data_IF_442270583338
#
_entry.id   IF_442270583338
#
_cell.length_a   1.000
_cell.length_b   1.000
_cell.length_c   1.000
_cell.angle_alpha   90.00
_cell.angle_beta   90.00
_cell.angle_gamma   90.00
#
_symmetry.space_group_name_H-M   'P 1'
#
loop_
_entity.id
_entity.type
_entity.pdbx_description
1 polymer ?
#
# COMPACT_ATOMS: atom_id res chain seq x y z
N UNK A 1 -5.47 -6.60 -25.54
CA UNK A 1 -5.89 -7.06 -24.18
C UNK A 1 -7.11 -6.06 -24.21
N UNK A 2 -8.38 -6.06 -23.95
CA UNK A 2 -9.62 -4.88 -23.70
C UNK A 2 -9.08 -4.49 -22.35
N UNK A 3 -8.78 -2.98 -22.40
CA UNK A 3 -8.81 -2.58 -21.16
C UNK A 3 -9.76 -2.32 -20.49
N UNK A 4 -9.39 -2.83 -19.06
CA UNK A 4 -10.39 -3.02 -17.99
C UNK A 4 -10.70 -1.87 -18.02
N UNK A 5 -12.25 -1.34 -18.17
CA UNK A 5 -12.63 0.01 -17.49
C UNK A 5 -12.06 0.00 -15.84
N UNK A 6 -11.16 1.05 -15.43
CA UNK A 6 -11.42 1.28 -14.10
C UNK A 6 -12.76 1.86 -13.09
N UNK A 7 -12.99 1.08 -12.23
CA UNK A 7 -13.75 1.43 -11.31
C UNK A 7 -13.87 2.92 -10.99
N UNK A 8 -15.02 3.71 -10.63
CA UNK A 8 -15.18 4.86 -9.95
C UNK A 8 -15.28 4.63 -8.57
N UNK A 9 -14.13 5.01 -7.02
CA UNK A 9 -14.12 5.09 -6.03
C UNK A 9 -14.72 6.30 -6.17
N UNK A 10 -15.14 6.10 -4.48
CA UNK A 10 -16.11 7.29 -3.78
C UNK A 10 -14.79 6.76 -2.32
N UNK A 11 -14.54 8.12 -1.73
CA UNK A 11 -14.36 8.55 -0.33
C UNK A 11 -15.21 8.35 0.89
N UNK A 12 -14.72 7.59 1.91
CA UNK A 12 -15.89 7.30 2.33
C UNK A 12 -14.99 7.81 4.04
N UNK A 13 -15.05 8.74 4.62
CA UNK A 13 -14.45 9.22 5.87
C UNK A 13 -14.85 7.88 7.13
N UNK A 14 -13.83 7.97 7.51
CA UNK A 14 -13.60 6.51 8.69
C UNK A 14 -13.90 7.41 10.52
N UNK A 15 -14.18 6.54 11.10
CA UNK A 15 -14.06 7.16 12.55
C UNK A 15 -12.61 6.88 13.19
N UNK A 16 -12.45 7.95 13.35
CA UNK A 16 -10.89 8.20 14.11
C UNK A 16 -10.62 6.97 14.94
N UNK A 17 -10.97 6.84 16.50
CA UNK A 17 -11.06 5.99 17.27
C UNK A 17 -10.84 4.74 16.87
N UNK A 18 -12.14 4.14 16.05
CA UNK A 18 -12.52 2.83 15.87
C UNK A 18 -11.10 2.27 14.70
N UNK A 19 -10.72 3.66 13.85
CA UNK A 19 -9.90 2.78 12.62
C UNK A 19 -8.34 3.07 13.35
N UNK A 20 -7.83 3.63 14.25
CA UNK A 20 -6.61 3.67 14.98
C UNK A 20 -6.87 2.45 15.67
N UNK A 21 -7.76 1.93 16.39
CA UNK A 21 -7.56 0.56 16.68
C UNK A 21 -6.75 -0.08 15.73
N UNK A 22 -7.31 -0.59 14.55
CA UNK A 22 -6.90 -1.29 13.66
C UNK A 22 -5.54 -0.79 12.88
N UNK A 23 -5.01 0.32 12.70
CA UNK A 23 -4.01 1.29 12.37
C UNK A 23 -2.87 0.42 13.57
N UNK A 24 -3.28 0.45 14.88
CA UNK A 24 -2.35 -0.29 16.11
C UNK A 24 -1.90 -1.65 16.12
N UNK A 25 -3.27 -2.21 15.31
CA UNK A 25 -2.52 -3.63 15.44
C UNK A 25 -1.73 -4.07 14.26
N UNK A 26 -1.75 -3.47 13.01
CA UNK A 26 -1.29 -3.62 11.45
C UNK A 26 0.20 -3.38 11.85
N UNK A 27 0.73 -1.82 12.70
CA UNK A 27 1.83 -1.49 12.45
C UNK A 27 2.77 -2.05 13.62
N UNK A 28 2.27 -2.21 14.89
CA UNK A 28 2.82 -2.06 16.29
C UNK A 28 3.98 -3.53 16.01
N UNK A 29 5.17 -3.20 16.03
CA UNK A 29 5.97 -4.26 16.24
C UNK A 29 6.38 -4.93 15.00
N UNK A 30 5.78 -4.35 13.58
CA UNK A 30 5.93 -5.31 12.33
C UNK A 30 7.44 -5.26 11.33
N UNK A 31 8.22 -3.61 11.96
CA UNK A 31 9.54 -3.47 11.05
C UNK A 31 9.45 -1.87 11.61
N UNK A 32 10.95 -1.59 11.36
CA UNK A 32 11.09 -0.01 11.85
C UNK A 32 10.00 1.07 10.70
N UNK A 33 9.96 0.72 9.82
CA UNK A 33 8.65 1.69 9.23
C UNK A 33 7.39 1.52 9.78
N UNK A 34 6.76 0.94 10.00
CA UNK A 34 5.54 0.51 10.90
C UNK A 34 5.62 1.31 12.18
N UNK A 35 7.27 0.73 12.52
CA UNK A 35 6.77 1.26 14.42
C UNK A 35 7.30 2.60 14.48
N UNK A 36 7.70 3.43 13.35
CA UNK A 36 8.40 4.71 13.79
C UNK A 36 7.12 5.47 12.59
N UNK A 37 6.42 5.12 11.73
CA UNK A 37 5.10 5.73 11.85
C UNK A 37 3.74 5.48 12.88
N UNK A 38 3.92 4.64 13.68
CA UNK A 38 3.14 4.67 15.02
C UNK A 38 3.86 5.55 15.94
N UNK A 39 5.09 5.95 15.81
CA UNK A 39 5.69 6.54 17.20
C UNK A 39 6.17 8.41 16.98
N UNK A 40 5.70 8.60 15.00
CA UNK A 40 6.30 9.73 14.78
C UNK A 40 5.23 10.47 14.22
N UNK A 41 4.41 9.87 13.67
CA UNK A 41 2.95 10.87 13.24
C UNK A 41 2.24 11.04 14.01
N UNK A 42 1.88 12.29 14.25
CA UNK A 42 1.18 12.87 14.71
C UNK A 42 -0.62 12.67 13.47
N UNK A 43 -1.46 11.45 13.82
CA UNK A 43 -2.35 10.55 13.49
C UNK A 43 -3.69 11.82 13.38
N UNK A 44 -3.82 12.58 14.64
CA UNK A 44 -4.70 13.83 14.67
C UNK A 44 -4.88 14.66 14.21
N UNK A 45 -3.67 14.58 13.13
CA UNK A 45 -3.68 16.16 12.09
C UNK A 45 -3.90 15.83 10.94
N UNK A 46 -4.85 14.58 10.84
CA UNK A 46 -5.05 14.01 9.46
C UNK A 46 -6.30 13.04 9.69
N UNK A 47 -7.16 12.57 8.70
CA UNK A 47 -8.47 12.02 8.23
C UNK A 47 -8.01 10.68 7.86
N UNK A 48 -8.58 9.10 8.47
CA UNK A 48 -8.85 8.06 7.84
C UNK A 48 -9.89 8.38 6.60
N UNK A 49 -9.97 7.58 5.81
CA UNK A 49 -10.71 6.99 4.85
C UNK A 49 -9.96 5.82 4.25
N UNK A 50 -11.50 5.33 3.48
CA UNK A 50 -11.37 4.42 2.66
C UNK A 50 -11.77 4.81 1.16
N UNK A 51 -11.36 4.34 0.05
CA UNK A 51 -11.60 4.38 -1.33
C UNK A 51 -12.60 3.19 -1.60
N UNK A 52 -14.19 3.07 -2.22
CA UNK A 52 -14.99 2.37 -1.97
C UNK A 52 -15.70 2.20 -3.43
N UNK A 53 -16.30 1.52 -4.43
CA UNK A 53 -17.10 1.81 -5.16
C UNK A 53 -18.60 1.82 -4.95
N UNK A 54 -19.32 2.23 -5.60
CA UNK A 54 -21.00 2.46 -5.09
C UNK A 54 -22.16 1.05 -4.95
N UNK A 55 -21.50 -0.13 -5.22
CA UNK A 55 -21.82 -1.23 -5.14
C UNK A 55 -21.21 -2.06 -4.14
N UNK A 56 -20.42 -1.45 -3.00
CA UNK A 56 -19.79 -1.88 -1.41
C UNK A 56 -20.94 -1.66 -0.97
N UNK A 57 -19.96 -2.67 0.06
CA UNK A 57 -21.23 -3.21 1.30
C UNK A 57 -20.77 -2.35 2.73
N UNK A 58 -21.53 -0.74 2.60
CA UNK A 58 -20.91 0.08 4.04
C UNK A 58 -21.42 -0.66 4.97
N UNK A 59 -22.28 -1.74 5.10
CA UNK A 59 -22.05 -2.20 6.53
C UNK A 59 -21.40 -2.93 7.31
N UNK A 60 -20.08 -3.53 6.49
CA UNK A 60 -19.16 -3.94 6.74
C UNK A 60 -18.06 -2.69 6.93
N UNK A 61 -18.01 -1.49 6.97
CA UNK A 61 -17.15 -0.50 6.29
C UNK A 61 -16.28 -0.45 7.51
N UNK A 62 -16.42 -1.14 8.53
CA UNK A 62 -15.00 -1.03 9.74
C UNK A 62 -14.90 -2.71 10.09
N UNK A 63 -15.05 -3.55 9.28
CA UNK A 63 -15.06 -5.01 9.38
C UNK A 63 -13.89 -5.37 8.80
N UNK A 64 -12.48 -4.02 9.30
CA UNK A 64 -11.05 -4.57 8.66
C UNK A 64 -10.36 -5.58 8.16
N UNK A 65 -10.90 -6.80 8.78
CA UNK A 65 -10.24 -8.41 8.77
C UNK A 65 -10.89 -9.06 7.79
N UNK A 66 -11.98 -8.26 7.77
CA UNK A 66 -12.62 -9.39 6.78
C UNK A 66 -13.48 -8.79 5.61
N UNK A 67 -13.16 -9.67 4.25
CA UNK A 67 -13.67 -9.64 2.86
C UNK A 67 -15.11 -8.92 2.80
N UNK A 68 -15.35 -9.32 1.90
CA UNK A 68 -16.39 -9.18 1.09
C UNK A 68 -17.15 -7.46 1.76
N UNK A 69 -16.04 -6.64 1.38
CA UNK A 69 -16.79 -5.00 1.37
C UNK A 69 -17.21 -4.59 0.13
N UNK A 70 -16.52 -5.22 -0.89
CA UNK A 70 -16.75 -5.45 -2.56
C UNK A 70 -17.71 -6.34 -3.09
N UNK A 71 -18.44 -5.66 -4.23
CA UNK A 71 -19.18 -6.95 -4.42
C UNK A 71 -18.02 -8.41 -5.10
N UNK A 72 -18.58 -8.88 -4.80
CA UNK A 72 -17.90 -10.37 -5.25
C UNK A 72 -17.84 -10.85 -6.59
N UNK A 73 -17.09 -11.48 -7.56
CA UNK A 73 -16.45 -11.95 -8.82
C UNK A 73 -17.42 -13.57 -8.63
N UNK A 74 -17.69 -13.78 -10.03
CA UNK A 74 -18.41 -15.02 -9.98
C UNK A 74 -17.54 -15.71 -9.65
N UNK A 75 -17.90 -17.27 -8.79
CA UNK A 75 -17.08 -18.38 -8.59
C UNK A 75 -16.87 -19.35 -9.98
N UNK A 76 -15.26 -19.37 -10.63
CA UNK A 76 -15.15 -20.67 -11.39
C UNK A 76 -15.30 -21.66 -11.44
N UNK A 77 -15.90 -22.59 -12.15
CA UNK A 77 -15.84 -23.71 -11.77
C UNK A 77 -14.42 -24.62 -13.10
N UNK A 78 -13.82 -25.29 -12.67
CA UNK A 78 -12.76 -25.66 -13.36
C UNK A 78 -13.32 -27.45 -13.76
N UNK A 79 -12.62 -28.08 -14.86
CA UNK A 79 -12.45 -29.58 -14.04
C UNK A 79 -11.39 -30.01 -15.25
N UNK A 80 -10.23 -30.69 -13.85
CA UNK A 80 -9.09 -31.48 -14.51
C UNK A 80 -9.08 -33.09 -14.09
N UNK A 81 -8.74 -33.74 -15.26
CA UNK A 81 -8.86 -34.99 -15.03
C UNK A 81 -9.99 -35.58 -14.25
N UNK A 82 -11.05 -35.49 -14.54
CA UNK A 82 -12.55 -36.10 -13.86
C UNK A 82 -12.34 -35.19 -12.09
N UNK A 83 -11.61 -33.85 -11.66
CA UNK A 83 -11.83 -33.59 -11.06
C UNK A 83 -12.31 -32.02 -10.79
N UNK A 84 -13.36 -31.49 -10.44
CA UNK A 84 -13.35 -30.52 -10.35
C UNK A 84 -13.52 -29.24 -8.57
N UNK A 85 -12.74 -28.20 -9.61
CA UNK A 85 -12.16 -27.22 -8.36
C UNK A 85 -12.88 -26.05 -8.51
N UNK A 86 -13.16 -25.63 -7.80
CA UNK A 86 -14.25 -23.97 -7.77
C UNK A 86 -12.63 -22.65 -7.35
N UNK A 87 -12.77 -21.88 -7.70
CA UNK A 87 -11.53 -20.53 -7.64
C UNK A 87 -12.42 -19.53 -7.88
N UNK A 88 -12.24 -18.69 -7.08
CA UNK A 88 -13.05 -17.32 -7.19
C UNK A 88 -11.93 -16.26 -6.77
N UNK A 89 -11.60 -15.29 -7.76
CA UNK A 89 -10.26 -14.22 -7.60
C UNK A 89 -11.09 -13.01 -6.28
N UNK A 90 -10.15 -12.43 -5.66
CA UNK A 90 -11.04 -11.78 -4.68
C UNK A 90 -10.99 -9.98 -5.23
N UNK A 91 -12.22 -10.18 -5.51
CA UNK A 91 -12.53 -8.44 -6.07
C UNK A 91 -11.43 -7.60 -4.97
N UNK A 92 -11.00 -6.31 -6.06
CA UNK A 92 -9.77 -5.49 -5.26
C UNK A 92 -10.02 -4.02 -6.37
N UNK A 93 -9.55 -3.21 -5.53
CA UNK A 93 -9.30 -1.65 -5.88
C UNK A 93 -7.47 -1.76 -6.23
N UNK A 94 -7.26 -2.59 -5.96
CA UNK A 94 -5.59 -2.18 -5.95
C UNK A 94 -4.34 -1.37 -7.70
N UNK A 95 -5.84 -1.93 -8.41
CA UNK A 95 -5.28 -0.71 -10.49
C UNK A 95 -5.56 0.75 -9.82
N UNK A 96 -6.62 0.83 -9.34
CA UNK A 96 -7.41 2.04 -9.08
C UNK A 96 -6.67 3.14 -7.94
N UNK A 97 -6.00 2.33 -6.70
CA UNK A 97 -5.22 2.68 -5.85
C UNK A 97 -3.83 2.54 -6.67
N UNK A 98 -3.53 2.33 -7.40
CA UNK A 98 -2.23 2.51 -7.95
C UNK A 98 -2.43 3.52 -9.07
N UNK A 99 -3.76 3.70 -9.21
CA UNK A 99 -3.73 5.12 -10.17
C UNK A 99 -4.03 6.11 -9.52
N UNK A 100 -4.57 6.65 -7.91
CA UNK A 100 -4.62 7.23 -7.52
C UNK A 100 -3.36 7.67 -7.28
N UNK A 101 -2.28 6.75 -6.33
CA UNK A 101 -1.16 7.23 -5.91
C UNK A 101 -0.55 7.89 -7.28
N UNK A 102 -0.68 7.47 -8.33
CA UNK A 102 0.19 7.96 -9.79
C UNK A 102 -0.37 9.35 -9.79
N UNK A 103 -1.60 9.83 -9.55
CA UNK A 103 -2.14 11.05 -9.59
C UNK A 103 -1.86 12.01 -8.69
N UNK A 104 -1.36 11.58 -7.14
CA UNK A 104 -0.67 12.41 -6.15
C UNK A 104 0.41 12.28 -6.47
N UNK A 105 1.31 11.76 -7.10
CA UNK A 105 2.51 12.22 -7.16
C UNK A 105 2.93 12.63 -8.37
N UNK A 106 2.71 13.34 -9.28
CA UNK A 106 1.78 13.67 -10.33
C UNK A 106 1.57 15.39 -9.79
N UNK A 107 1.18 15.46 -9.39
CA UNK A 107 0.85 16.64 -9.03
C UNK A 107 1.76 17.05 -7.95
N UNK A 108 3.11 16.55 -7.33
CA UNK A 108 3.95 17.29 -6.60
C UNK A 108 5.31 16.30 -6.73
N UNK A 109 6.56 17.18 -7.24
CA UNK A 109 7.84 16.68 -7.45
C UNK A 109 8.26 16.48 -6.55
N UNK A 110 8.01 16.65 -4.87
CA UNK A 110 8.67 16.74 -3.98
C UNK A 110 8.10 15.35 -3.20
N UNK A 111 7.18 14.81 -3.81
CA UNK A 111 6.40 13.12 -3.00
C UNK A 111 7.31 12.10 -3.60
N UNK A 112 7.58 11.34 -2.60
CA UNK A 112 8.05 10.24 -2.69
C UNK A 112 7.10 8.81 -2.36
N UNK A 113 6.64 8.24 -3.24
CA UNK A 113 6.15 6.73 -2.35
C UNK A 113 7.01 5.74 -2.12
N UNK A 114 6.43 4.96 -0.42
CA UNK A 114 7.15 4.34 -0.17
C UNK A 114 6.27 2.87 0.06
N UNK A 115 6.55 1.54 -0.63
CA UNK A 115 5.91 0.33 -0.18
C UNK A 115 6.72 -0.59 0.76
N UNK A 116 6.46 -0.42 1.65
CA UNK A 116 6.71 -1.64 2.64
C UNK A 116 6.91 -3.02 2.22
N UNK A 117 8.38 -3.81 1.95
CA UNK A 117 8.31 -5.45 1.26
C UNK A 117 8.46 -6.59 2.30
N UNK A 118 7.83 -6.84 3.22
CA UNK A 118 7.75 -7.72 3.82
C UNK A 118 8.27 -9.09 3.96
N UNK A 119 7.79 -9.23 2.56
CA UNK A 119 7.83 -10.96 2.04
C UNK A 119 9.34 -11.25 1.48
N UNK A 120 10.26 -10.39 1.25
CA UNK A 120 11.43 -10.46 0.31
C UNK A 120 12.72 -10.67 1.16
N UNK A 121 13.70 -10.73 1.26
CA UNK A 121 15.23 -10.81 1.55
C UNK A 121 15.84 -10.27 0.22
N UNK A 122 16.84 -9.00 1.39
CA UNK A 122 17.84 -8.72 0.45
C UNK A 122 18.85 -9.36 -0.80
N UNK A 123 19.32 -10.38 0.16
CA UNK A 123 19.82 -11.49 -1.07
C UNK A 123 18.72 -11.78 -2.39
N UNK A 124 17.83 -11.68 -1.97
CA UNK A 124 17.12 -12.35 -3.55
C UNK A 124 17.64 -12.27 -4.97
N UNK A 125 18.26 -12.79 -5.68
CA UNK A 125 18.77 -12.76 -6.91
C UNK A 125 17.78 -11.70 -8.04
N UNK A 126 16.71 -12.06 -7.77
CA UNK A 126 15.60 -10.86 -8.80
C UNK A 126 15.18 -9.63 -8.79
N UNK A 127 16.33 -9.18 -7.16
CA UNK A 127 15.97 -7.44 -7.08
C UNK A 127 17.43 -6.71 -7.33
N UNK A 128 18.51 -7.17 -7.87
CA UNK A 128 19.34 -6.64 -8.45
C UNK A 128 19.11 -6.15 -9.55
N UNK A 129 18.07 -6.13 -11.30
CA UNK A 129 17.51 -4.93 -11.77
C UNK A 129 16.80 -3.86 -10.97
N UNK A 130 16.44 -4.50 -9.63
CA UNK A 130 15.34 -2.91 -8.53
C UNK A 130 16.33 -2.48 -8.31
N UNK A 131 17.71 -2.74 -7.94
CA UNK A 131 18.73 -1.62 -7.74
C UNK A 131 19.18 -1.03 -8.09
N UNK A 132 19.48 -1.26 -9.49
CA UNK A 132 20.11 -0.78 -11.03
C UNK A 132 19.11 0.55 -10.95
N UNK A 133 17.70 0.08 -11.04
CA UNK A 133 16.49 1.27 -11.38
C UNK A 133 16.33 2.49 -9.64
N UNK A 134 17.77 2.22 -9.08
CA UNK A 134 17.39 2.96 -7.84
C UNK A 134 16.22 3.41 -7.13
N UNK A 135 15.10 1.69 -7.07
CA UNK A 135 14.02 1.73 -6.54
C UNK A 135 13.55 0.82 -5.91
N UNK A 136 14.73 0.11 -4.84
CA UNK A 136 14.74 -0.82 -4.16
C UNK A 136 15.82 0.10 -2.60
N UNK A 137 15.45 0.34 -1.82
CA UNK A 137 15.91 0.87 -0.72
C UNK A 137 16.19 -0.19 0.48
N UNK A 138 17.32 -0.03 1.30
CA UNK A 138 17.33 -1.28 2.29
C UNK A 138 17.45 -0.68 4.18
N UNK A 139 16.77 -0.91 4.50
CA UNK A 139 17.46 -0.49 6.37
C UNK A 139 17.65 -2.01 6.62
N UNK A 140 18.93 -2.33 7.11
CA UNK A 140 19.11 -3.10 7.54
C UNK A 140 18.75 -4.50 6.30
N UNK A 141 17.91 -5.30 7.12
CA UNK A 141 17.64 -6.66 6.34
C UNK A 141 16.13 -6.38 5.44
N UNK A 142 15.54 -4.78 5.67
CA UNK A 142 14.14 -4.56 5.77
C UNK A 142 14.32 -4.50 4.04
N UNK A 143 13.29 -4.85 3.61
CA UNK A 143 13.21 -4.35 1.69
C UNK A 143 11.94 -3.37 1.68
N UNK A 144 12.63 -1.94 0.90
CA UNK A 144 11.80 -0.89 0.55
C UNK A 144 11.33 -0.94 -1.11
N UNK A 145 10.30 -0.94 -1.50
CA UNK A 145 10.25 -0.20 -2.85
C UNK A 145 10.07 1.66 -2.95
N UNK A 146 10.79 2.09 -3.71
CA UNK A 146 10.76 3.44 -3.43
C UNK A 146 10.73 4.56 -5.01
N UNK A 147 9.35 4.90 -5.35
CA UNK A 147 8.90 5.22 -6.22
C UNK A 147 8.84 7.07 -6.16
N UNK A 148 9.53 7.38 -7.34
CA UNK A 148 10.23 8.58 -7.49
C UNK A 148 9.74 9.17 -8.83
N UNK A 149 10.23 10.50 -8.97
CA UNK A 149 10.18 11.55 -10.29
C UNK A 149 10.84 10.63 -11.27
N UNK A 150 11.63 9.57 -11.22
CA UNK A 150 12.54 9.06 -12.02
C UNK A 150 12.56 7.86 -12.52
N UNK A 151 11.26 7.16 -12.06
CA UNK A 151 10.57 5.72 -12.01
C UNK A 151 9.24 5.77 -11.92
N UNK A 152 8.46 6.80 -11.31
CA UNK A 152 7.23 7.13 -11.55
C UNK A 152 6.33 6.87 -12.72
N UNK A 153 5.60 4.97 -12.61
CA UNK A 153 4.63 5.36 -13.53
C UNK A 153 3.52 4.16 -13.38
N UNK A 154 2.40 4.05 -14.02
CA UNK A 154 1.50 3.37 -13.31
C UNK A 154 1.46 1.91 -13.30
N UNK A 155 2.55 1.63 -14.26
CA UNK A 155 2.84 -0.73 -14.39
C UNK A 155 3.79 -0.21 -12.79
N UNK A 156 4.53 0.34 -13.05
CA UNK A 156 5.40 0.14 -12.00
C UNK A 156 4.78 0.26 -10.22
N UNK A 157 4.09 1.09 -10.18
CA UNK A 157 3.69 1.54 -9.05
C UNK A 157 2.50 0.48 -8.82
N UNK A 158 1.82 -0.10 -10.10
CA UNK A 158 1.11 -1.47 -9.45
C UNK A 158 1.63 -2.47 -9.47
N UNK A 159 2.85 -2.92 -10.25
CA UNK A 159 3.90 -3.90 -9.35
C UNK A 159 4.28 -4.03 -8.57
N UNK A 160 4.84 -2.89 -7.56
CA UNK A 160 5.40 -2.91 -6.35
C UNK A 160 3.99 -2.68 -5.59
N UNK A 161 2.91 -2.33 -5.42
CA UNK A 161 1.87 -2.36 -4.64
C UNK A 161 1.06 -4.01 -4.80
N UNK A 162 1.75 -4.82 -6.02
CA UNK A 162 1.39 -6.02 -6.06
C UNK A 162 2.18 -7.16 -5.43
N UNK A 163 3.38 -7.13 -5.41
CA UNK A 163 4.41 -7.30 -4.57
C UNK A 163 4.15 -7.03 -3.06
N UNK A 164 4.43 -6.36 -2.69
CA UNK A 164 4.94 -5.36 -1.03
C UNK A 164 2.89 -5.68 -0.37
N UNK A 165 1.92 -5.96 -1.23
CA UNK A 165 0.40 -5.74 -0.51
C UNK A 165 0.50 -7.64 -0.32
N UNK A 166 1.00 -7.87 0.75
CA UNK A 166 1.21 -9.66 0.96
C UNK A 166 -0.03 -9.71 2.47
N UNK A 167 -0.97 -10.80 2.27
CA UNK A 167 -1.98 -11.15 3.20
C UNK A 167 -1.65 -10.93 4.94
N UNK A 168 0.12 -10.57 4.80
CA UNK A 168 0.25 -10.79 6.60
C UNK A 168 0.06 -8.63 6.60
N UNK A 169 1.36 -8.38 6.30
CA UNK A 169 1.40 -6.86 6.42
C UNK A 169 1.29 -6.15 4.70
N UNK A 170 0.70 -5.06 4.82
CA UNK A 170 0.63 -4.26 3.83
C UNK A 170 1.06 -2.72 3.84
N UNK A 171 2.21 -1.71 4.12
CA UNK A 171 2.20 -0.75 4.50
C UNK A 171 2.70 -0.17 3.78
N UNK A 172 2.45 1.38 3.04
CA UNK A 172 2.78 1.97 1.98
C UNK A 172 2.72 3.96 2.72
N UNK A 173 3.67 4.56 2.33
CA UNK A 173 3.03 6.04 2.65
C UNK A 173 3.54 6.85 1.35
N UNK A 174 3.07 8.05 1.62
CA UNK A 174 3.83 9.51 0.49
C UNK A 174 4.17 10.36 1.37
N UNK A 175 5.57 10.56 1.50
CA UNK A 175 6.34 11.14 2.02
C UNK A 175 6.84 12.41 0.92
N UNK A 176 7.16 13.78 2.13
CA UNK A 176 8.04 14.54 1.23
C UNK A 176 9.56 14.18 1.37
N UNK A 177 10.15 13.21 2.64
CA UNK A 177 11.16 13.03 2.75
C UNK A 177 12.35 12.57 1.17
N UNK A 178 13.51 13.01 1.70
CA UNK A 178 14.73 13.37 0.48
C UNK A 178 15.89 12.82 0.94
N UNK A 179 15.79 11.55 1.59
CA UNK A 179 16.90 10.76 2.16
C UNK A 179 17.50 9.71 0.54
N UNK A 180 16.57 9.59 0.02
CA UNK A 180 17.22 8.73 -1.26
C UNK A 180 18.02 9.22 -2.13
N UNK A 181 18.87 10.24 -1.91
CA UNK A 181 20.18 11.15 -2.76
C UNK A 181 21.09 10.37 -3.16
N UNK A 182 21.51 9.53 -1.93
CA UNK A 182 22.48 8.21 -1.70
C UNK A 182 22.73 7.24 -3.00
N UNK A 183 23.35 7.41 -3.66
CA UNK A 183 24.32 5.96 -4.27
C UNK A 183 24.25 4.48 -3.41
N UNK A 184 23.75 4.62 -2.33
CA UNK A 184 24.04 3.42 -1.40
C UNK A 184 22.69 2.07 -1.47
N UNK A 185 21.57 2.78 -1.90
CA UNK A 185 20.31 2.24 -1.88
C UNK A 185 20.37 1.59 -0.04
N UNK A 186 20.80 2.38 0.92
CA UNK A 186 20.75 1.99 2.27
C UNK A 186 20.47 3.20 2.67
N UNK A 187 19.31 3.09 3.78
CA UNK A 187 18.55 3.89 4.70
C UNK A 187 19.05 3.57 6.33
N UNK A 188 19.43 4.97 6.86
CA UNK A 188 19.43 4.79 8.38
C UNK A 188 18.44 4.99 8.78
N UNK A 189 18.12 4.15 10.18
CA UNK A 189 17.25 4.72 11.34
C UNK A 189 16.69 6.42 10.95
N UNK A 190 18.05 7.09 10.95
CA UNK A 190 17.58 8.53 10.84
C UNK A 190 16.60 9.04 9.31
N UNK A 191 16.60 8.17 8.28
CA UNK A 191 16.34 8.11 6.93
C UNK A 191 14.98 7.82 7.21
N UNK A 192 14.06 6.89 7.88
CA UNK A 192 13.36 5.96 8.30
C UNK A 192 12.86 7.22 9.09
N UNK A 193 12.74 7.50 10.27
CA UNK A 193 12.39 8.50 11.08
C UNK A 193 12.11 9.72 9.93
N UNK A 194 12.77 10.35 9.20
CA UNK A 194 12.60 11.27 8.33
C UNK A 194 11.31 11.31 7.36
N UNK A 195 11.12 10.10 6.55
CA UNK A 195 10.22 9.53 6.38
C UNK A 195 8.99 9.52 6.94
N UNK A 196 9.14 9.12 7.95
CA UNK A 196 7.86 8.69 9.04
C UNK A 196 7.16 10.13 9.16
N UNK A 197 8.05 11.65 9.70
CA UNK A 197 7.99 12.67 9.95
C UNK A 197 7.59 13.47 8.80
N UNK A 198 7.63 13.21 8.25
CA UNK A 198 7.18 14.00 6.50
C UNK A 198 6.39 13.00 5.83
N UNK A 199 5.78 12.25 6.51
CA UNK A 199 4.29 11.63 5.73
C UNK A 199 3.51 12.31 5.44
N UNK A 200 2.80 12.71 4.08
CA UNK A 200 1.49 13.04 4.08
C UNK A 200 0.44 11.95 3.70
N UNK A 201 1.00 10.80 3.08
CA UNK A 201 0.02 10.28 3.03
C UNK A 201 0.22 8.59 3.62
N UNK A 202 -0.51 7.75 4.54
CA UNK A 202 -0.14 6.57 4.72
C UNK A 202 -1.80 5.76 4.08
N UNK A 203 -1.10 4.33 3.52
CA UNK A 203 -1.95 3.34 3.31
C UNK A 203 -2.00 1.95 3.79
N UNK A 204 -2.46 1.11 4.43
CA UNK A 204 -2.87 0.19 4.74
C UNK A 204 -4.39 -1.17 4.15
N UNK A 205 -2.88 -2.21 3.56
CA UNK A 205 -4.26 -2.93 2.99
C UNK A 205 -5.03 -3.69 4.14
N UNK A 206 -6.50 -3.40 3.56
CA UNK A 206 -7.95 -3.77 4.99
C UNK A 206 -8.40 -4.79 3.93
N UNK A 207 -9.68 -5.38 4.59
CA UNK A 207 -10.89 -6.28 4.04
C UNK A 207 -10.48 -7.18 3.13
N UNK A 208 -9.41 -8.15 3.60
CA UNK A 208 -8.91 -9.22 2.87
C UNK A 208 -8.49 -8.69 1.72
N UNK A 209 -7.66 -7.66 1.59
CA UNK A 209 -7.21 -7.18 0.11
C UNK A 209 -8.03 -6.64 -1.01
N UNK A 210 -9.03 -6.43 -0.31
CA UNK A 210 -10.29 -5.87 -1.34
C UNK A 210 -9.86 -4.65 -1.42
N UNK A 211 -10.13 -4.12 0.00
CA UNK A 211 -9.71 -2.14 -0.26
C UNK A 211 -8.42 -2.08 0.99
N UNK A 212 -8.19 -0.76 1.00
CA UNK A 212 -7.32 -0.25 1.60
C UNK A 212 -8.07 1.15 2.84
N UNK A 213 -7.33 0.67 3.96
CA UNK A 213 -7.56 2.03 5.39
C UNK A 213 -6.43 3.25 4.47
N UNK A 214 -6.70 4.24 4.34
CA UNK A 214 -5.87 5.26 4.03
C UNK A 214 -5.88 6.77 5.32
N UNK A 215 -5.10 6.87 5.28
CA UNK A 215 -4.74 8.23 6.22
C UNK A 215 -4.62 9.57 5.33
N UNK A 216 -4.66 11.09 5.68
CA UNK A 216 -3.86 11.90 4.84
C UNK A 216 -4.18 13.34 5.96
N UNK A 217 -3.06 13.67 5.94
CA UNK A 217 -2.57 14.65 6.68
C UNK A 217 -3.57 15.60 6.05
N UNK A 218 -4.29 16.93 7.15
CA UNK A 218 -4.61 17.47 6.64
C UNK A 218 -4.11 18.90 6.70
N UNK A 219 -3.53 19.68 5.80
CA UNK A 219 -3.48 20.99 5.14
C UNK A 219 -3.63 22.28 6.29
#
# INVERSE_FOLDING_TARGET
MVAKKMKTLHRHELDFERTMEFVKDNLNEVNALSSELLNLVDFKSGVFFTLLTVDSNLERLYEFENGIILPQNPIIVSETNGKKSRHQRVPTIKEELSDFIFHKLSLSNKLSCIFDEVTRSPDESNLKAFYEKKSVYLYENEVMYVIRELNKNHEFILKCAGKSFSFWHSVGVLTEADCFKNDSNILSLEDIQAICKKTKMMFISAYDGEAYVLWEKIE
#
